data_IF_379172337190
#
_entry.id   IF_379172337190
#
_cell.length_a   1.000
_cell.length_b   1.000
_cell.length_c   1.000
_cell.angle_alpha   90.00
_cell.angle_beta   90.00
_cell.angle_gamma   90.00
#
_symmetry.space_group_name_H-M   'P 1'
#
loop_
_entity.id
_entity.type
_entity.pdbx_description
1 polymer ?
#
# COMPACT_ATOMS: atom_id res chain seq x y z
N UNK A 1 13.80 10.93 15.02
CA UNK A 1 13.17 9.59 14.33
C UNK A 1 12.01 9.33 13.36
N UNK A 2 10.67 10.55 14.17
CA UNK A 2 9.80 11.13 13.53
C UNK A 2 10.03 11.40 12.28
N UNK A 3 11.12 12.24 11.75
CA UNK A 3 11.31 12.48 10.38
C UNK A 3 11.58 12.43 9.69
N UNK A 4 12.03 10.89 9.43
CA UNK A 4 12.54 10.11 8.54
C UNK A 4 11.55 9.98 7.55
N UNK A 5 10.26 9.57 8.45
CA UNK A 5 8.98 8.56 7.86
C UNK A 5 8.09 10.00 7.08
N UNK A 6 8.23 11.28 8.07
CA UNK A 6 7.45 12.57 7.11
C UNK A 6 8.22 13.01 6.04
N UNK A 7 9.42 12.61 5.85
CA UNK A 7 9.83 13.48 4.54
C UNK A 7 9.31 12.36 3.31
N UNK A 8 8.84 11.35 3.58
CA UNK A 8 8.65 10.66 2.57
C UNK A 8 7.02 10.99 2.35
N UNK A 9 6.28 11.86 3.03
CA UNK A 9 4.39 11.95 2.88
C UNK A 9 4.17 12.59 2.11
N UNK A 10 3.25 12.39 1.10
CA UNK A 10 2.62 12.45 -0.13
C UNK A 10 1.38 12.85 0.88
N UNK A 11 1.15 14.15 0.84
CA UNK A 11 -0.34 14.72 1.03
C UNK A 11 -1.18 14.25 0.07
N UNK A 12 -2.26 13.15 0.79
CA UNK A 12 -3.39 12.85 -0.23
C UNK A 12 -4.61 13.32 0.29
N UNK A 13 -5.68 12.83 0.21
CA UNK A 13 -7.44 13.94 0.56
C UNK A 13 -7.35 13.66 2.29
N UNK A 14 -7.67 14.82 2.28
CA UNK A 14 -8.22 15.15 3.71
C UNK A 14 -6.93 14.63 5.02
N UNK A 15 -7.10 14.11 5.71
CA UNK A 15 -5.77 14.01 6.54
C UNK A 15 -5.30 12.61 6.16
N UNK A 16 -5.42 11.76 5.20
CA UNK A 16 -4.82 10.70 4.91
C UNK A 16 -3.32 11.10 4.40
N UNK A 17 -2.43 10.41 4.93
CA UNK A 17 -0.93 10.59 4.43
C UNK A 17 -0.37 9.56 4.49
N UNK A 18 0.37 9.69 2.70
CA UNK A 18 0.93 8.44 2.41
C UNK A 18 2.15 8.22 3.17
N UNK A 19 2.72 7.13 3.94
CA UNK A 19 3.79 6.78 4.39
C UNK A 19 4.60 5.50 3.64
N UNK A 20 6.49 5.63 3.74
CA UNK A 20 7.16 4.26 3.23
C UNK A 20 7.78 4.78 4.67
N UNK A 21 8.55 3.91 5.29
CA UNK A 21 9.19 2.81 5.54
C UNK A 21 10.81 1.67 5.13
N UNK A 22 11.19 1.98 5.35
CA UNK A 22 12.84 1.28 5.57
C UNK A 22 12.00 -0.31 5.00
N UNK A 23 12.06 -1.44 4.50
CA UNK A 23 11.38 -2.68 3.59
C UNK A 23 11.92 -3.25 4.56
N UNK A 24 12.99 -3.65 5.22
CA UNK A 24 13.23 -4.43 6.73
C UNK A 24 13.07 -3.74 8.11
N UNK A 25 12.32 -3.11 8.15
CA UNK A 25 12.00 -2.30 9.30
C UNK A 25 11.39 -3.21 10.18
N UNK A 26 11.39 -3.73 11.63
CA UNK A 26 10.69 -4.27 12.45
C UNK A 26 9.49 -3.73 12.40
N UNK A 27 7.95 -4.74 12.83
CA UNK A 27 7.25 -4.52 12.89
C UNK A 27 6.59 -3.29 14.17
N UNK A 28 7.09 -3.75 15.21
CA UNK A 28 7.08 -2.51 16.46
C UNK A 28 7.74 -1.03 15.91
N UNK A 29 8.49 -0.93 15.02
CA UNK A 29 8.72 0.26 14.55
C UNK A 29 7.65 0.54 13.21
N UNK A 30 7.35 0.04 12.63
CA UNK A 30 6.01 0.44 11.73
C UNK A 30 4.52 0.61 12.33
N UNK A 31 4.57 0.10 13.78
CA UNK A 31 2.65 0.26 14.45
C UNK A 31 3.66 1.42 15.24
N UNK A 32 4.65 1.93 16.21
CA UNK A 32 4.78 3.07 16.79
C UNK A 32 4.65 4.18 15.20
N UNK A 33 5.30 4.21 14.22
CA UNK A 33 5.56 5.01 13.39
C UNK A 33 3.72 5.42 12.90
N UNK A 34 3.08 4.90 12.84
CA UNK A 34 1.51 4.59 12.38
C UNK A 34 0.32 5.34 13.81
N UNK A 35 1.58 4.70 14.92
CA UNK A 35 0.28 5.40 16.12
C UNK A 35 0.85 6.91 16.53
N UNK A 36 1.78 7.18 16.36
CA UNK A 36 2.44 8.57 16.09
C UNK A 36 2.05 10.13 15.14
N UNK A 37 1.75 8.99 13.78
CA UNK A 37 0.85 9.77 12.89
C UNK A 37 -0.70 9.99 13.14
N UNK A 38 -1.36 8.92 13.52
CA UNK A 38 -2.18 9.24 14.58
C UNK A 38 -3.05 9.82 15.44
N UNK A 39 -1.71 10.18 16.20
CA UNK A 39 -1.69 10.81 17.69
C UNK A 39 -1.80 12.78 17.03
N UNK A 40 -1.37 12.96 15.77
CA UNK A 40 -1.37 13.88 15.33
C UNK A 40 -2.92 14.40 14.41
N UNK A 41 -3.51 13.22 14.36
CA UNK A 41 -4.51 13.30 13.67
C UNK A 41 -4.78 12.85 12.31
N UNK A 42 -3.49 11.85 12.08
CA UNK A 42 -3.31 11.56 10.30
C UNK A 42 -3.84 10.47 10.38
N UNK A 43 -4.82 10.23 9.32
CA UNK A 43 -5.06 8.72 9.26
C UNK A 43 -3.92 8.40 8.07
N UNK A 44 -3.16 7.44 8.04
CA UNK A 44 -1.72 6.72 7.92
C UNK A 44 -2.14 5.74 6.60
N UNK A 45 -1.07 6.19 5.86
CA UNK A 45 -1.92 5.00 4.05
C UNK A 45 -0.30 4.45 3.92
N UNK A 46 -0.17 3.10 4.21
CA UNK A 46 1.00 2.41 4.03
C UNK A 46 1.34 2.44 2.89
N UNK A 47 2.70 2.55 2.33
CA UNK A 47 2.46 2.49 0.82
C UNK A 47 3.65 1.07 0.57
N UNK A 48 2.63 0.15 -0.67
CA UNK A 48 3.14 -0.82 -1.20
C UNK A 48 3.63 -1.86 0.61
N UNK A 49 2.85 -2.22 1.54
CA UNK A 49 2.95 -3.07 2.44
C UNK A 49 3.21 -4.47 2.36
N UNK A 50 3.43 -4.97 0.93
CA UNK A 50 3.51 -6.04 0.18
C UNK A 50 5.10 -6.22 0.22
N UNK A 51 5.83 -5.14 0.14
CA UNK A 51 7.20 -4.97 0.56
C UNK A 51 8.08 -5.71 1.57
N UNK A 52 7.13 -4.70 3.06
CA UNK A 52 7.95 -4.86 3.52
C UNK A 52 8.36 -6.76 4.45
N UNK A 53 9.17 -6.96 4.81
CA UNK A 53 9.29 -8.02 5.38
C UNK A 53 8.89 -8.74 6.38
N UNK A 54 9.08 -7.88 7.34
CA UNK A 54 7.55 -7.80 8.64
C UNK A 54 6.71 -8.02 8.52
N UNK A 55 5.85 -7.60 7.44
CA UNK A 55 4.73 -8.24 6.50
C UNK A 55 4.07 -9.46 6.53
N UNK A 56 4.54 -10.40 7.03
CA UNK A 56 5.06 -11.76 5.93
C UNK A 56 3.48 -12.16 6.17
N UNK A 57 2.39 -12.26 6.69
CA UNK A 57 0.91 -12.98 6.32
C UNK A 57 -0.12 -11.82 6.78
N UNK A 58 -1.09 -12.61 6.71
CA UNK A 58 -2.52 -12.19 6.54
C UNK A 58 -2.70 -11.64 8.35
N UNK A 59 -2.18 -12.37 8.91
CA UNK A 59 -2.31 -11.69 10.39
C UNK A 59 -1.94 -10.19 10.22
N UNK A 60 -0.46 -10.12 10.00
CA UNK A 60 -0.22 -8.53 9.98
C UNK A 60 -0.76 -8.02 9.66
N UNK A 61 -0.87 -7.81 8.34
CA UNK A 61 -2.09 -6.85 7.86
C UNK A 61 -3.50 -6.80 8.39
N UNK A 62 -4.10 -7.86 8.86
CA UNK A 62 -5.19 -7.55 9.63
C UNK A 62 -5.06 -6.74 10.95
N UNK A 63 -3.72 -6.83 11.69
CA UNK A 63 -3.57 -5.91 12.47
C UNK A 63 -3.58 -4.71 12.31
N UNK A 64 -2.53 -4.28 11.65
CA UNK A 64 -2.89 -2.45 10.80
C UNK A 64 -3.97 -2.34 10.77
N UNK A 65 -4.85 -2.98 9.76
CA UNK A 65 -6.08 -2.57 9.63
C UNK A 65 -6.77 -2.49 10.19
N UNK A 66 -6.82 -3.11 11.81
CA UNK A 66 -7.70 -3.10 12.89
C UNK A 66 -7.26 -1.54 13.71
N UNK A 67 -6.01 -1.16 13.61
CA UNK A 67 -5.51 0.07 14.25
C UNK A 67 -5.53 0.88 13.20
N UNK A 68 -6.76 1.10 11.92
CA UNK A 68 -6.93 2.23 11.34
C UNK A 68 -5.91 2.84 10.41
N UNK A 69 -4.52 2.11 10.05
CA UNK A 69 -4.18 1.64 8.95
C UNK A 69 -4.80 1.76 7.73
N UNK A 70 -4.84 2.60 6.80
CA UNK A 70 -4.82 2.15 5.27
C UNK A 70 -3.66 1.48 4.39
N UNK A 71 -4.08 1.03 3.45
CA UNK A 71 -3.07 0.34 2.39
C UNK A 71 -3.25 0.86 0.81
N UNK A 72 -1.93 0.80 0.67
CA UNK A 72 -1.79 1.55 -0.95
C UNK A 72 -1.18 0.03 -1.61
N UNK A 73 -1.77 -0.36 -1.90
CA UNK A 73 -0.92 -1.89 -3.38
C UNK A 73 0.05 -0.95 -4.63
N UNK A 74 1.16 -1.39 -4.24
CA UNK A 74 2.10 -0.85 -5.58
C UNK A 74 1.80 -1.83 -6.77
N UNK A 75 0.86 -1.18 -8.02
CA UNK A 75 0.77 -2.25 -9.26
C UNK A 75 2.24 -3.06 -9.32
N UNK A 76 3.60 -2.27 -9.91
CA UNK A 76 4.22 -3.47 -10.35
C UNK A 76 4.84 -4.70 -9.40
N UNK A 77 4.25 -4.89 -8.19
CA UNK A 77 4.22 -6.21 -7.10
C UNK A 77 3.30 -6.70 -7.85
N UNK A 78 1.70 -6.51 -8.86
CA UNK A 78 1.32 -7.93 -9.06
C UNK A 78 2.11 -8.56 -10.29
N UNK A 79 2.60 -7.85 -11.09
CA UNK A 79 3.49 -8.47 -12.36
C UNK A 79 4.52 -9.09 -12.04
N UNK A 80 5.41 -8.86 -10.49
CA UNK A 80 6.05 -10.02 -9.83
C UNK A 80 7.69 -9.04 -10.00
N UNK A 81 7.60 -7.99 -10.38
CA UNK A 81 8.63 -6.86 -10.41
C UNK A 81 9.66 -6.93 -9.74
N UNK A 82 9.18 -7.22 -8.33
CA UNK A 82 10.05 -7.33 -6.85
C UNK A 82 9.69 -8.44 -6.26
N UNK A 83 9.79 -9.39 -7.36
CA UNK A 83 9.80 -10.85 -7.07
C UNK A 83 8.69 -11.64 -6.92
N UNK A 84 8.43 -12.88 -6.88
CA UNK A 84 7.85 -13.77 -6.32
C UNK A 84 6.89 -14.05 -5.04
N UNK A 85 7.66 -13.53 -4.05
CA UNK A 85 7.03 -13.12 -2.79
C UNK A 85 5.80 -12.13 -2.56
N UNK A 86 6.72 -10.69 -3.12
CA UNK A 86 5.86 -9.78 -3.13
C UNK A 86 5.07 -9.93 -3.98
N UNK A 87 4.69 -10.63 -5.29
CA UNK A 87 3.78 -10.77 -5.87
C UNK A 87 2.67 -11.38 -5.27
N UNK A 88 3.34 -12.75 -5.00
CA UNK A 88 2.24 -13.78 -3.98
C UNK A 88 1.40 -12.87 -3.12
N UNK A 89 1.72 -12.33 -2.20
CA UNK A 89 1.46 -11.31 -0.93
C UNK A 89 0.57 -10.22 -1.89
N UNK A 90 0.73 -9.47 -2.85
CA UNK A 90 -0.27 -8.62 -3.54
C UNK A 90 -1.13 -8.57 -4.07
N UNK A 91 -0.54 -10.37 -4.90
CA UNK A 91 -2.27 -10.88 -5.49
C UNK A 91 -3.63 -11.35 -4.57
N UNK A 92 -2.86 -12.03 -3.20
CA UNK A 92 -3.39 -12.65 -2.03
C UNK A 92 -4.57 -11.51 -1.46
N UNK A 93 -3.65 -10.54 -1.19
CA UNK A 93 -4.37 -9.59 -0.05
C UNK A 93 -5.25 -8.62 -1.04
N UNK A 94 -5.13 -8.51 -2.24
CA UNK A 94 -5.74 -7.71 -3.23
C UNK A 94 -6.96 -8.46 -3.30
N UNK A 95 -7.32 -9.30 -3.67
CA UNK A 95 -8.19 -10.76 -3.88
C UNK A 95 -9.16 -10.83 -2.83
N UNK A 96 -8.79 -10.32 -1.60
CA UNK A 96 -9.01 -10.55 0.20
C UNK A 96 -9.28 -9.11 0.60
N UNK A 97 -9.36 -8.35 -0.30
CA UNK A 97 -9.83 -6.33 -0.40
C UNK A 97 -9.14 -6.26 1.16
N UNK A 98 -8.34 -6.57 1.12
CA UNK A 98 -7.09 -5.51 1.61
C UNK A 98 -6.65 -3.75 1.55
N UNK A 99 -6.67 -3.97 0.28
CA UNK A 99 -6.49 -2.34 -0.43
C UNK A 99 -7.30 -1.44 -0.16
N UNK A 100 -6.50 -0.28 0.09
CA UNK A 100 -7.46 0.77 -0.01
C UNK A 100 -7.25 1.60 -1.18
N UNK A 101 -6.03 1.81 -1.88
CA UNK A 101 -5.94 2.36 -2.67
C UNK A 101 -4.99 2.01 -3.55
N UNK A 102 -4.39 2.11 -4.64
CA UNK A 102 -3.53 1.41 -5.97
C UNK A 102 -2.32 2.75 -6.43
N UNK A 103 -1.41 2.25 -5.98
CA UNK A 103 -0.66 3.76 -6.81
C UNK A 103 0.79 3.00 -7.51
N UNK A 104 1.05 3.68 -8.62
CA UNK A 104 2.58 3.12 -8.63
C UNK A 104 3.66 3.85 -8.52
N UNK A 105 5.12 2.82 -8.45
CA UNK A 105 6.42 3.81 -8.06
C UNK A 105 7.17 4.07 -9.62
N UNK A 106 6.13 3.89 -10.69
CA UNK A 106 7.03 3.90 -12.44
C UNK A 106 7.44 5.67 -12.51
N UNK A 107 8.91 5.39 -12.30
CA UNK A 107 9.91 6.50 -12.01
C UNK A 107 10.10 7.07 -14.11
N UNK A 108 9.82 5.07 -14.60
CA UNK A 108 10.30 5.97 -16.18
C UNK A 108 9.43 5.07 -17.15
N UNK A 109 9.89 5.05 -18.30
CA UNK A 109 9.15 4.52 -19.31
C UNK A 109 9.45 2.80 -19.13
N UNK A 110 10.35 2.45 -18.84
CA UNK A 110 10.66 0.87 -18.77
C UNK A 110 9.63 0.10 -17.75
N UNK A 111 9.30 0.82 -16.38
CA UNK A 111 8.22 0.83 -15.41
C UNK A 111 6.90 0.53 -15.83
N UNK A 112 6.53 1.82 -16.76
CA UNK A 112 4.70 1.76 -17.56
C UNK A 112 4.86 0.64 -18.42
N UNK A 113 6.09 0.21 -19.14
CA UNK A 113 6.14 -0.96 -20.04
C UNK A 113 5.80 -1.94 -19.57
N UNK A 114 6.14 -2.25 -18.00
CA UNK A 114 6.28 -3.48 -17.50
C UNK A 114 4.68 -3.76 -16.72
N UNK A 115 3.95 -2.81 -16.58
CA UNK A 115 2.89 -2.23 -16.29
C UNK A 115 1.65 -2.94 -17.07
N UNK A 116 2.15 -2.86 -18.79
CA UNK A 116 1.22 -3.63 -19.37
C UNK A 116 1.11 -4.96 -19.54
N UNK A 117 2.29 -5.59 -19.20
CA UNK A 117 1.96 -7.41 -18.19
C UNK A 117 1.02 -7.33 -17.67
N UNK A 118 -0.03 -6.55 -16.77
CA UNK A 118 -0.52 -6.95 -15.89
C UNK A 118 -1.84 -7.84 -16.57
N UNK A 119 -2.18 -8.88 -15.42
CA UNK A 119 -3.67 -9.81 -15.49
C UNK A 119 -3.99 -9.86 -14.57
N UNK A 120 -5.14 -9.91 -14.54
CA UNK A 120 -5.79 -9.82 -12.98
C UNK A 120 -7.15 -10.93 -13.32
N UNK A 121 -7.01 -11.92 -12.50
CA UNK A 121 -8.34 -12.77 -12.17
C UNK A 121 -9.40 -12.49 -11.68
N UNK A 122 -10.65 -12.63 -11.49
CA UNK A 122 -12.01 -12.21 -11.68
C UNK A 122 -12.19 -11.14 -10.48
N UNK A 123 -11.47 -12.24 -9.51
CA UNK A 123 -11.41 -11.46 -7.98
C UNK A 123 -10.65 -9.90 -8.02
N UNK A 124 -9.50 -10.42 -8.30
CA UNK A 124 -8.88 -9.00 -8.25
C UNK A 124 -9.27 -8.13 -8.96
N UNK A 125 -9.45 -8.43 -10.52
CA UNK A 125 -10.18 -7.40 -11.14
C UNK A 125 -11.47 -6.44 -10.39
N UNK A 126 -12.46 -7.22 -9.97
CA UNK A 126 -13.39 -6.82 -9.03
C UNK A 126 -12.95 -5.63 -7.64
N UNK A 127 -11.96 -6.45 -6.94
CA UNK A 127 -10.97 -5.37 -6.16
C UNK A 127 -10.40 -4.28 -6.55
N UNK A 128 -10.21 -4.68 -7.77
CA UNK A 128 -9.30 -3.34 -8.57
C UNK A 128 -9.75 -2.36 -8.61
N UNK A 129 -11.24 -2.68 -9.48
CA UNK A 129 -12.21 -1.84 -9.66
C UNK A 129 -12.93 -0.83 -8.19
N UNK A 130 -13.26 -1.75 -7.37
CA UNK A 130 -13.77 -0.81 -6.08
C UNK A 130 -13.05 0.00 -6.06
N UNK A 131 -11.40 -0.48 -5.86
CA UNK A 131 -10.29 0.69 -5.20
C UNK A 131 -10.42 1.95 -6.31
N UNK A 132 -10.38 1.29 -7.72
CA UNK A 132 -10.33 3.08 -8.34
C UNK A 132 -12.02 3.65 -8.27
N UNK A 133 -12.87 3.42 -8.26
CA UNK A 133 -13.92 3.90 -8.18
C UNK A 133 -14.02 4.67 -7.17
N UNK A 134 -13.94 4.50 -5.39
CA UNK A 134 -13.54 4.74 -4.51
C UNK A 134 -12.02 6.08 -4.37
N UNK A 135 -11.25 5.97 -5.10
CA UNK A 135 -10.07 6.48 -5.37
C UNK A 135 -10.79 7.77 -6.22
N UNK A 136 -11.33 7.75 -7.21
CA UNK A 136 -12.19 8.90 -7.99
C UNK A 136 -12.88 9.70 -6.83
N UNK A 137 -14.00 8.77 -6.20
CA UNK A 137 -14.86 9.81 -4.88
C UNK A 137 -13.87 10.70 -3.97
N UNK A 138 -12.75 10.13 -3.65
CA UNK A 138 -11.84 11.07 -2.62
C UNK A 138 -11.77 12.45 -3.59
N UNK A 139 -11.02 11.87 -4.46
CA UNK A 139 -10.54 13.38 -5.78
C UNK A 139 -11.54 14.07 -6.09
N UNK A 140 -12.83 13.97 -5.62
CA UNK A 140 -14.05 14.72 -6.43
C UNK A 140 -14.17 14.47 -8.37
N UNK A 141 -13.62 13.23 -8.68
CA UNK A 141 -14.32 12.50 -10.01
C UNK A 141 -15.04 11.62 -10.44
#
# INVERSE_FOLDING_TARGET
>A
ASDVYKRQLLCCFENNILIEIPFFAELNFLKQALFELQKQSYSPVLAHPERYVSLSGETEIKDLKLRGAKLQLNALSLIGYYGKDVKKKANEWLKKGFYDFIGTDAHNEYHLSELQKLRLGKKELKEWMNIKISQQRLIGL
#
